data_IF_957965458777
#
_entry.id   IF_957965458777
#
_cell.length_a   1.000
_cell.length_b   1.000
_cell.length_c   1.000
_cell.angle_alpha   90.00
_cell.angle_beta   90.00
_cell.angle_gamma   90.00
#
_symmetry.space_group_name_H-M   'P 1'
#
loop_
_entity.id
_entity.type
_entity.pdbx_description
1 polymer ?
#
# COMPACT_ATOMS: atom_id res chain seq x y z
N UNK A 1 11.21 11.71 -12.03
CA UNK A 1 12.03 10.92 -10.24
C UNK A 1 10.98 11.31 -9.39
N UNK A 2 10.19 10.48 -8.19
CA UNK A 2 9.25 10.15 -7.47
C UNK A 2 9.47 11.61 -6.52
N UNK A 3 8.87 12.47 -6.19
CA UNK A 3 8.78 13.24 -5.18
C UNK A 3 8.00 13.45 -4.07
N UNK A 4 7.94 13.97 -2.94
CA UNK A 4 6.58 14.26 -1.69
C UNK A 4 5.29 14.79 -2.07
N UNK A 5 5.46 14.93 -3.36
CA UNK A 5 4.07 15.43 -3.72
C UNK A 5 3.32 14.72 -4.49
N UNK A 6 4.12 13.58 -5.39
CA UNK A 6 3.54 12.35 -5.85
C UNK A 6 2.91 11.39 -4.65
N UNK A 7 3.42 11.43 -3.50
CA UNK A 7 3.24 10.38 -1.91
C UNK A 7 1.84 10.83 -1.32
N UNK A 8 1.99 12.50 -1.50
CA UNK A 8 0.43 13.21 -0.71
C UNK A 8 -0.48 12.95 -1.90
N UNK A 9 -0.05 13.30 -3.02
CA UNK A 9 -1.13 12.87 -4.32
C UNK A 9 -1.57 11.34 -4.15
N UNK A 10 -0.98 10.47 -3.53
CA UNK A 10 -1.19 8.94 -3.39
C UNK A 10 -2.04 9.14 -2.40
N UNK A 11 -1.66 9.18 -0.86
CA UNK A 11 -2.34 9.13 -0.21
C UNK A 11 -3.57 9.63 -0.15
N UNK A 12 -4.03 11.04 -0.48
CA UNK A 12 -5.12 11.11 -0.99
C UNK A 12 -6.33 10.33 -1.82
N UNK A 13 -5.56 10.20 -2.88
CA UNK A 13 -6.41 8.63 -3.80
C UNK A 13 -6.45 7.52 -3.50
N UNK A 14 -5.90 7.15 -2.45
CA UNK A 14 -6.13 5.79 -1.62
C UNK A 14 -7.01 6.12 -0.22
N UNK A 15 -7.01 7.67 0.29
CA UNK A 15 -8.11 7.61 1.55
C UNK A 15 -9.55 7.14 1.21
N UNK A 16 -9.83 6.09 2.30
CA UNK A 16 -11.42 5.51 2.30
C UNK A 16 -11.32 4.28 1.61
N UNK A 17 -10.38 4.20 0.31
CA UNK A 17 -10.56 2.73 0.08
C UNK A 17 -9.11 2.03 0.71
N UNK A 18 -7.74 2.55 0.81
CA UNK A 18 -7.01 1.47 1.79
C UNK A 18 -7.53 1.43 3.42
N UNK A 19 -6.98 0.78 3.76
CA UNK A 19 -7.18 0.53 5.06
C UNK A 19 -5.75 1.03 5.96
N UNK A 20 -6.12 1.63 6.78
CA UNK A 20 -5.26 2.19 7.70
C UNK A 20 -4.65 1.19 8.90
N UNK A 21 -4.23 0.49 8.02
CA UNK A 21 -3.15 -1.05 9.37
C UNK A 21 -2.87 -0.44 10.46
N UNK A 22 -3.38 -0.77 11.63
CA UNK A 22 -2.36 -1.12 12.91
C UNK A 22 -0.70 -0.91 13.04
N UNK A 23 -0.36 -0.48 13.91
CA UNK A 23 0.59 -0.59 14.32
C UNK A 23 0.97 -1.81 15.72
N UNK A 24 1.94 -2.80 15.61
CA UNK A 24 2.04 -3.50 16.34
C UNK A 24 3.07 -3.57 17.41
N UNK A 25 3.27 -4.09 18.44
CA UNK A 25 4.89 -3.65 19.14
C UNK A 25 4.84 -4.95 19.87
N UNK A 26 6.01 -5.69 20.15
CA UNK A 26 6.21 -7.36 20.72
C UNK A 26 7.20 -7.10 21.96
N UNK A 27 6.92 -7.14 22.82
CA UNK A 27 7.85 -6.66 24.32
C UNK A 27 9.01 -8.56 24.33
N UNK A 28 8.99 -9.27 23.79
CA UNK A 28 9.83 -10.42 22.92
C UNK A 28 10.90 -9.73 22.23
N UNK A 29 10.51 -9.14 20.66
CA UNK A 29 11.27 -8.69 20.14
C UNK A 29 11.92 -7.10 20.49
N UNK A 30 11.48 -6.58 21.06
CA UNK A 30 11.84 -5.68 21.97
C UNK A 30 13.21 -5.42 22.76
N UNK A 31 12.86 -7.16 23.55
CA UNK A 31 13.59 -7.07 24.51
C UNK A 31 15.38 -8.08 23.78
N UNK A 32 14.77 -8.50 22.46
CA UNK A 32 15.66 -9.26 21.92
C UNK A 32 16.63 -8.26 21.11
N UNK A 33 16.01 -7.28 20.43
CA UNK A 33 16.80 -5.84 19.83
C UNK A 33 17.20 -5.13 20.44
N UNK A 34 17.33 -5.11 21.93
CA UNK A 34 16.63 -3.64 23.00
C UNK A 34 16.46 -2.27 22.82
N UNK A 35 15.74 -2.42 21.72
CA UNK A 35 15.21 -1.39 21.19
C UNK A 35 13.46 -1.39 21.12
N UNK A 36 12.63 -0.49 20.98
CA UNK A 36 11.40 -0.02 20.58
C UNK A 36 11.27 -0.91 19.13
N UNK A 37 10.31 -1.68 18.69
CA UNK A 37 10.07 -1.92 17.58
C UNK A 37 8.44 -2.00 17.56
N UNK A 38 8.48 -1.45 16.32
CA UNK A 38 7.09 -0.89 15.35
C UNK A 38 6.61 -2.26 14.20
N UNK A 39 5.91 -2.79 14.18
CA UNK A 39 5.26 -3.39 13.02
C UNK A 39 4.13 -2.85 12.24
N UNK A 40 4.59 -1.86 11.35
CA UNK A 40 3.43 -1.61 9.98
C UNK A 40 2.44 -3.02 9.14
N UNK A 41 1.82 -3.21 10.07
CA UNK A 41 0.95 -4.80 9.40
C UNK A 41 0.27 -4.37 7.77
N UNK A 42 1.10 -4.57 7.46
CA UNK A 42 0.45 -4.67 5.53
C UNK A 42 0.14 -5.94 5.17
N UNK A 43 -0.24 -6.92 5.97
CA UNK A 43 -0.47 -8.09 6.23
C UNK A 43 -2.09 -7.87 6.38
N UNK A 44 -2.66 -6.67 6.97
CA UNK A 44 -3.98 -6.50 7.14
C UNK A 44 -4.64 -5.80 5.95
N UNK A 45 -3.75 -5.26 5.28
CA UNK A 45 -4.27 -4.37 3.95
C UNK A 45 -5.26 -5.07 3.46
N UNK A 46 -6.46 -4.76 2.34
CA UNK A 46 -7.15 -5.22 1.28
C UNK A 46 -5.89 -6.08 0.44
N UNK A 47 -6.59 -7.47 0.04
CA UNK A 47 -5.88 -8.12 -0.82
C UNK A 47 -4.68 -8.71 0.42
N UNK A 48 -4.82 -8.94 1.23
CA UNK A 48 -3.50 -9.33 2.44
C UNK A 48 -1.71 -8.93 2.11
N UNK A 49 -1.79 -7.61 1.50
CA UNK A 49 -0.71 -7.27 1.18
C UNK A 49 -0.64 -5.52 0.75
N UNK A 50 0.44 -4.85 0.90
CA UNK A 50 0.52 -3.42 0.52
C UNK A 50 0.27 -2.84 -0.40
N UNK A 51 -0.06 -3.72 -1.38
CA UNK A 51 -0.10 -3.83 -2.76
C UNK A 51 -1.08 -3.06 -3.42
N UNK A 52 -2.36 -3.49 -2.64
CA UNK A 52 -3.35 -2.48 -2.85
C UNK A 52 -3.21 -0.91 -3.17
N UNK A 53 -2.14 -0.07 -2.19
CA UNK A 53 -1.93 1.15 -2.23
C UNK A 53 -1.56 1.60 -3.65
N UNK A 54 -0.57 0.70 -3.79
CA UNK A 54 0.06 1.45 -5.27
C UNK A 54 -0.81 1.02 -6.78
N UNK A 55 -1.62 -0.71 -6.93
CA UNK A 55 -2.33 -1.19 -7.52
C UNK A 55 -3.73 0.07 -8.15
N UNK A 56 -4.39 0.87 -6.72
CA UNK A 56 -5.34 2.05 -6.49
C UNK A 56 -4.72 2.58 -7.18
N UNK A 57 -3.42 3.33 -6.78
CA UNK A 57 -3.30 4.71 -7.10
C UNK A 57 -2.80 4.51 -8.42
N UNK A 58 -2.20 3.73 -9.00
CA UNK A 58 -1.62 3.84 -10.72
C UNK A 58 -3.58 4.21 -11.30
N UNK A 59 -4.57 2.81 -10.96
CA UNK A 59 -5.18 2.62 -11.64
C UNK A 59 -6.60 4.06 -11.67
N UNK A 60 -7.11 4.70 -10.10
CA UNK A 60 -7.28 5.45 -10.11
C UNK A 60 -6.88 7.01 -11.18
N UNK A 61 -5.78 6.73 -11.39
CA UNK A 61 -4.75 7.88 -12.67
C UNK A 61 -5.43 7.79 -13.78
N UNK A 62 -5.59 6.96 -14.41
CA UNK A 62 -5.96 6.20 -15.88
C UNK A 62 -7.52 7.41 -16.44
N UNK A 63 -6.99 8.01 -17.25
CA UNK A 63 -7.96 8.74 -18.12
C UNK A 63 -9.43 7.61 -18.47
N UNK A 64 -10.40 8.29 -18.58
CA UNK A 64 -11.25 7.31 -18.92
C UNK A 64 -11.00 6.79 -20.26
N UNK A 65 -10.29 7.12 -21.12
CA UNK A 65 -9.88 6.11 -22.66
C UNK A 65 -9.13 4.79 -22.05
N UNK A 66 -8.20 5.47 -21.04
CA UNK A 66 -6.72 4.45 -20.53
C UNK A 66 -8.01 3.29 -20.18
N UNK A 67 -9.10 3.87 -19.40
CA UNK A 67 -9.65 2.83 -18.41
C UNK A 67 -10.81 1.52 -19.49
N UNK A 68 -11.37 2.57 -20.34
CA UNK A 68 -12.10 1.89 -21.48
C UNK A 68 -11.00 0.93 -22.10
N UNK A 69 -9.94 1.19 -22.46
CA UNK A 69 -9.21 0.27 -23.18
C UNK A 69 -8.46 -1.21 -22.04
N UNK A 70 -8.57 -1.12 -20.77
CA UNK A 70 -8.35 -2.38 -19.99
C UNK A 70 -6.81 -1.54 -19.69
N UNK A 71 -6.48 -3.03 -18.85
CA UNK A 71 -5.00 -2.97 -17.98
C UNK A 71 -4.93 -4.41 -17.90
N UNK A 72 -3.46 -4.90 -18.21
CA UNK A 72 -2.98 -5.96 -17.70
C UNK A 72 -1.40 -5.25 -16.89
N UNK A 73 -1.29 -6.12 -16.08
CA UNK A 73 0.18 -6.33 -15.41
C UNK A 73 0.65 -7.80 -15.17
N UNK A 74 1.67 -8.71 -14.78
CA UNK A 74 2.28 -9.12 -14.63
C UNK A 74 2.97 -9.52 -13.11
N UNK A 75 2.53 -10.86 -12.44
CA UNK A 75 3.01 -10.44 -11.05
C UNK A 75 3.42 -11.72 -10.48
N UNK A 76 4.30 -11.75 -9.30
CA UNK A 76 4.58 -13.34 -8.95
C UNK A 76 3.53 -13.48 -7.51
N UNK A 77 2.39 -12.84 -7.56
CA UNK A 77 1.03 -13.54 -6.25
C UNK A 77 0.79 -11.91 -5.73
N UNK A 78 0.51 -10.91 -5.05
CA UNK A 78 0.25 -9.99 -4.42
C UNK A 78 -0.55 -8.53 -5.16
N UNK A 79 0.04 -8.73 -6.07
CA UNK A 79 -0.70 -7.49 -7.10
C UNK A 79 -1.10 -8.23 -8.65
N UNK A 80 -1.24 -9.49 -8.49
CA UNK A 80 -2.02 -10.39 -9.66
C UNK A 80 -3.66 -10.10 -9.56
#
# INVERSE_FOLDING_TARGET
MVSIDDIRGAAERIKGEAHRTPVHTSHAVDAHCGASVFFKAENFQRVGAFKFRGGFNALSQFTPEQRKAGVLTYSSGNHA
#
